data_IF_123180096785
#
_entry.id   IF_123180096785
#
_cell.length_a   1.000
_cell.length_b   1.000
_cell.length_c   1.000
_cell.angle_alpha   90.00
_cell.angle_beta   90.00
_cell.angle_gamma   90.00
#
_symmetry.space_group_name_H-M   'P 1'
#
loop_
_entity.id
_entity.type
_entity.pdbx_description
1 polymer ?
#
# COMPACT_ATOMS: atom_id res chain seq x y z
N UNK A 1 10.43 12.90 -3.95
CA UNK A 1 9.26 11.76 -4.26
C UNK A 1 8.19 12.56 -5.38
N UNK A 2 7.63 12.03 -5.94
CA UNK A 2 6.56 12.15 -6.99
C UNK A 2 5.65 11.28 -6.84
N UNK A 3 4.20 11.30 -6.42
CA UNK A 3 3.10 11.08 -6.31
C UNK A 3 2.40 10.67 -7.30
N UNK A 4 2.00 10.20 -8.46
CA UNK A 4 1.04 10.33 -9.20
C UNK A 4 -0.29 9.55 -8.96
N UNK A 5 -1.34 9.97 -8.42
CA UNK A 5 -2.37 9.50 -8.49
C UNK A 5 -2.99 9.32 -9.49
N UNK A 6 -3.30 8.67 -10.52
CA UNK A 6 -4.49 9.04 -11.78
C UNK A 6 -5.89 9.57 -11.15
N UNK A 7 -6.52 10.42 -12.07
CA UNK A 7 -7.92 10.78 -11.27
C UNK A 7 -8.71 9.45 -11.47
N UNK A 8 -10.09 9.68 -10.64
CA UNK A 8 -11.04 8.82 -10.84
C UNK A 8 -12.02 9.40 -11.77
N UNK A 9 -12.63 8.39 -12.34
CA UNK A 9 -13.59 9.19 -13.67
C UNK A 9 -15.26 10.24 -12.73
N UNK A 10 -14.49 11.41 -13.28
CA UNK A 10 -15.35 12.60 -13.11
C UNK A 10 -17.29 13.07 -12.43
N UNK A 11 -16.80 14.35 -11.90
CA UNK A 11 -17.63 15.12 -11.87
C UNK A 11 -17.19 16.40 -12.04
N UNK A 12 -17.66 16.85 -13.32
CA UNK A 12 -17.51 18.67 -13.18
C UNK A 12 -18.61 19.56 -12.57
N UNK A 13 -17.92 19.99 -11.68
CA UNK A 13 -18.71 21.57 -11.41
C UNK A 13 -17.63 22.79 -11.43
N UNK A 14 -17.85 23.19 -11.94
CA UNK A 14 -17.22 24.72 -12.21
C UNK A 14 -17.27 25.77 -10.63
N UNK A 15 -15.99 26.41 -10.27
CA UNK A 15 -16.16 27.72 -9.79
C UNK A 15 -15.34 28.19 -8.81
N UNK A 16 -14.31 28.93 -9.04
CA UNK A 16 -13.71 30.66 -8.46
C UNK A 16 -13.32 30.62 -7.33
N UNK A 17 -12.07 30.80 -7.09
CA UNK A 17 -11.50 31.42 -5.77
C UNK A 17 -11.75 32.66 -5.74
N UNK A 18 -12.00 33.32 -4.81
CA UNK A 18 -9.99 33.70 -3.27
C UNK A 18 -9.72 33.75 -2.46
N UNK A 19 -8.71 33.36 -2.19
CA UNK A 19 -7.58 34.15 -0.75
C UNK A 19 -7.90 34.00 0.70
N UNK A 20 -6.93 33.48 0.85
CA UNK A 20 -5.96 33.93 2.28
C UNK A 20 -7.23 33.31 3.51
N UNK A 21 -6.42 32.29 4.73
CA UNK A 21 -5.75 32.86 5.51
C UNK A 21 -5.01 31.34 6.43
N UNK A 22 -4.08 31.93 7.04
CA UNK A 22 -3.05 30.93 7.84
C UNK A 22 -3.47 30.34 8.91
N UNK A 23 -4.03 28.82 8.55
CA UNK A 23 -4.45 28.22 10.40
C UNK A 23 -3.25 27.11 10.31
N UNK A 24 -2.52 26.88 10.65
CA UNK A 24 -1.27 25.63 11.64
C UNK A 24 -2.38 24.83 12.59
N UNK A 25 -2.53 23.93 12.17
CA UNK A 25 -3.76 22.98 13.23
C UNK A 25 -2.46 21.57 13.59
N UNK A 26 -2.03 22.15 14.94
CA UNK A 26 -1.43 20.97 15.29
C UNK A 26 -2.23 19.41 15.35
N UNK A 27 -2.07 18.75 15.41
CA UNK A 27 -3.10 17.42 14.97
C UNK A 27 -2.56 16.45 16.56
N UNK A 28 -3.18 16.91 17.88
CA UNK A 28 -3.12 16.02 18.68
C UNK A 28 -3.99 14.94 18.93
N UNK A 29 -3.62 13.68 19.10
CA UNK A 29 -4.32 12.30 19.41
C UNK A 29 -5.32 12.42 20.02
N UNK A 30 -6.30 12.43 19.98
CA UNK A 30 -7.41 12.39 20.83
C UNK A 30 -8.15 10.98 20.68
N UNK A 31 -8.19 10.51 22.05
CA UNK A 31 -8.46 8.84 21.88
C UNK A 31 -10.03 9.02 22.82
N UNK A 32 -11.21 8.50 21.89
CA UNK A 32 -12.10 8.65 22.47
C UNK A 32 -13.25 7.41 21.68
N UNK A 33 -13.00 6.44 21.86
CA UNK A 33 -14.45 5.11 21.27
C UNK A 33 -15.49 5.80 21.50
N UNK A 34 -16.92 5.62 20.65
CA UNK A 34 -17.83 5.98 20.59
C UNK A 34 -18.29 4.62 20.34
N UNK A 35 -19.33 4.06 21.04
CA UNK A 35 -20.43 3.05 20.65
C UNK A 35 -21.81 3.94 20.17
N UNK A 36 -22.04 3.13 19.06
CA UNK A 36 -22.78 3.34 18.20
C UNK A 36 -24.45 2.90 19.39
N UNK A 37 -25.16 3.63 19.98
CA UNK A 37 -26.42 3.30 19.91
C UNK A 37 -28.03 3.45 19.02
N UNK A 38 -28.45 2.34 18.81
CA UNK A 38 -29.59 2.16 18.07
C UNK A 38 -30.47 2.25 19.28
N UNK A 39 -31.82 3.49 18.54
CA UNK A 39 -33.41 2.95 19.18
C UNK A 39 -34.46 2.19 18.35
N UNK A 40 -34.34 0.41 18.87
CA UNK A 40 -35.24 0.27 18.50
C UNK A 40 -36.84 -0.13 19.24
N UNK A 41 -37.57 0.84 19.55
CA UNK A 41 -38.97 0.56 20.30
C UNK A 41 -39.89 0.05 19.74
N UNK A 42 -39.61 -1.54 19.53
CA UNK A 42 -41.48 -1.89 19.17
C UNK A 42 -42.01 -2.55 20.71
N UNK A 43 -43.44 -1.96 20.88
CA UNK A 43 -44.39 -2.41 21.90
C UNK A 43 -44.48 -4.39 21.62
N UNK A 44 -44.30 -4.79 22.93
CA UNK A 44 -45.07 -6.20 23.22
C UNK A 44 -46.56 -5.54 23.49
N UNK A 45 -47.63 -7.10 23.03
CA UNK A 45 -48.93 -7.21 23.42
C UNK A 45 -49.06 -7.31 24.35
N UNK A 46 -50.20 -6.64 25.26
CA UNK A 46 -50.57 -7.12 26.61
C UNK A 46 -51.24 -8.64 26.79
N UNK A 47 -50.79 -8.58 27.66
CA UNK A 47 -50.59 -10.71 28.79
C UNK A 47 -52.35 -10.75 29.57
N UNK A 48 -52.70 -11.27 29.04
CA UNK A 48 -54.55 -11.17 29.56
C UNK A 48 -54.49 -12.44 30.45
N UNK A 49 -54.77 -12.72 31.67
CA UNK A 49 -54.12 -13.67 32.70
C UNK A 49 -55.26 -14.16 32.74
N UNK A 50 -56.18 -14.89 32.15
CA UNK A 50 -57.41 -15.82 31.81
C UNK A 50 -57.83 -16.78 31.18
N UNK A 51 -56.68 -18.17 31.39
CA UNK A 51 -56.78 -18.85 30.20
C UNK A 51 -55.90 -20.03 30.58
N UNK A 52 -55.87 -20.31 32.29
CA UNK A 52 -54.99 -21.53 32.51
C UNK A 52 -56.41 -22.24 33.67
N UNK A 53 -57.20 -22.77 33.00
CA UNK A 53 -58.31 -24.13 34.04
C UNK A 53 -58.09 -25.04 32.69
N UNK A 54 -57.97 -26.46 33.31
CA UNK A 54 -58.66 -27.79 32.21
C UNK A 54 -58.14 -28.21 31.00
N UNK A 55 -56.44 -28.65 31.60
CA UNK A 55 -56.25 -29.46 30.19
C UNK A 55 -55.12 -30.60 30.97
N UNK A 56 -55.89 -32.01 30.61
CA UNK A 56 -55.90 -33.44 31.00
C UNK A 56 -53.97 -33.64 29.94
N UNK A 57 -53.19 -34.32 30.88
CA UNK A 57 -51.90 -35.17 30.36
C UNK A 57 -51.57 -35.12 29.03
N UNK A 58 -52.21 -35.56 28.59
CA UNK A 58 -52.12 -35.88 26.57
C UNK A 58 -51.76 -34.81 25.81
N UNK A 59 -52.27 -33.17 26.31
CA UNK A 59 -52.12 -32.02 25.43
C UNK A 59 -50.79 -31.38 25.32
N UNK A 60 -49.85 -31.92 26.37
CA UNK A 60 -48.34 -31.39 26.14
C UNK A 60 -47.24 -31.66 25.01
N UNK A 61 -47.68 -33.14 24.76
CA UNK A 61 -46.40 -33.44 23.40
C UNK A 61 -47.02 -32.73 22.76
N UNK A 62 -48.17 -32.84 21.69
CA UNK A 62 -48.51 -32.24 20.46
C UNK A 62 -48.24 -30.91 20.27
N UNK A 63 -48.34 -29.86 21.27
CA UNK A 63 -47.38 -28.99 21.58
C UNK A 63 -45.83 -28.68 21.33
N UNK A 64 -45.23 -29.62 21.58
CA UNK A 64 -43.78 -29.65 22.15
C UNK A 64 -42.98 -29.91 20.59
N UNK A 65 -44.12 -30.94 20.16
CA UNK A 65 -43.32 -31.04 18.60
C UNK A 65 -43.74 -29.84 17.42
N UNK A 66 -45.10 -29.29 17.73
CA UNK A 66 -45.53 -27.88 16.73
C UNK A 66 -44.52 -27.55 16.76
N UNK A 67 -44.26 -26.69 18.14
CA UNK A 67 -43.27 -25.52 18.41
C UNK A 67 -41.85 -26.50 17.87
N UNK A 68 -41.38 -27.45 17.64
CA UNK A 68 -39.82 -27.91 17.54
C UNK A 68 -40.10 -28.05 15.41
N UNK A 69 -40.74 -28.16 15.04
CA UNK A 69 -40.87 -28.23 13.62
C UNK A 69 -40.92 -26.59 13.06
N UNK A 70 -41.99 -25.81 13.78
CA UNK A 70 -41.60 -24.38 13.73
C UNK A 70 -40.12 -23.47 13.73
N UNK A 71 -39.49 -23.68 14.76
CA UNK A 71 -38.31 -23.95 14.78
C UNK A 71 -37.28 -24.17 13.78
N UNK A 72 -37.64 -25.76 13.06
CA UNK A 72 -36.97 -25.86 12.25
C UNK A 72 -37.39 -25.47 11.12
N UNK A 73 -38.18 -24.74 10.55
CA UNK A 73 -38.89 -24.66 9.41
C UNK A 73 -38.27 -23.04 9.31
N UNK A 74 -38.30 -22.16 10.45
CA UNK A 74 -37.28 -21.06 10.52
C UNK A 74 -35.67 -21.03 10.25
N UNK A 75 -35.24 -21.86 10.39
CA UNK A 75 -33.70 -22.51 10.51
C UNK A 75 -33.57 -22.66 9.31
N UNK A 76 -34.32 -23.26 8.04
CA UNK A 76 -34.56 -23.63 6.95
C UNK A 76 -34.79 -22.48 6.35
N UNK A 77 -35.32 -22.00 6.74
CA UNK A 77 -35.44 -20.30 5.51
C UNK A 77 -34.66 -19.24 6.39
N UNK A 78 -33.92 -19.41 7.41
CA UNK A 78 -33.01 -18.53 7.59
C UNK A 78 -31.35 -18.68 6.95
N UNK A 79 -31.04 -20.21 5.90
CA UNK A 79 -29.79 -20.90 5.46
C UNK A 79 -30.08 -19.54 3.63
N UNK A 80 -30.91 -18.95 3.40
CA UNK A 80 -30.89 -18.48 2.44
C UNK A 80 -30.94 -16.96 2.17
N UNK A 81 -30.39 -16.43 3.60
CA UNK A 81 -30.08 -14.94 3.38
C UNK A 81 -28.16 -14.79 4.04
N UNK A 82 -27.41 -15.83 3.59
CA UNK A 82 -26.17 -15.34 3.56
C UNK A 82 -26.31 -14.39 2.68
N UNK A 83 -26.41 -12.86 2.73
CA UNK A 83 -25.63 -11.67 1.68
C UNK A 83 -24.76 -12.01 1.27
N UNK A 84 -24.32 -12.75 0.68
CA UNK A 84 -23.28 -12.43 -0.32
C UNK A 84 -23.07 -11.36 -0.32
N UNK A 85 -22.26 -10.67 0.78
CA UNK A 85 -21.36 -9.23 0.89
C UNK A 85 -20.60 -9.68 -0.29
N UNK A 86 -20.71 -9.54 -1.69
CA UNK A 86 -20.21 -8.73 -2.57
C UNK A 86 -19.34 -7.87 -1.43
N UNK A 87 -18.23 -8.06 -0.94
CA UNK A 87 -17.37 -6.78 -1.71
C UNK A 87 -17.73 -6.02 -2.60
N UNK A 88 -17.94 -5.10 -2.91
CA UNK A 88 -17.79 -4.20 -3.59
C UNK A 88 -15.98 -3.90 -3.65
N UNK A 89 -15.84 -4.50 -4.97
CA UNK A 89 -14.34 -4.80 -4.98
C UNK A 89 -14.43 -3.65 -6.01
N UNK A 90 -13.67 -2.86 -5.39
CA UNK A 90 -14.11 -1.28 -5.99
C UNK A 90 -13.27 -1.01 -6.77
N UNK A 91 -13.65 -0.96 -8.37
CA UNK A 91 -13.80 -1.00 -9.77
C UNK A 91 -12.27 0.56 -9.88
N UNK A 92 -11.28 0.19 -8.76
CA UNK A 92 -10.57 1.27 -8.57
C UNK A 92 -9.70 0.58 -7.04
N UNK A 93 -9.15 -0.71 -7.46
CA UNK A 93 -8.02 -0.84 -6.49
C UNK A 93 -6.89 0.53 -6.39
N UNK A 94 -6.33 1.00 -5.42
CA UNK A 94 -5.86 2.03 -5.12
C UNK A 94 -4.29 1.60 -5.86
N UNK A 95 -3.77 2.25 -6.85
CA UNK A 95 -2.85 1.69 -7.58
C UNK A 95 -1.54 2.78 -7.25
N UNK A 96 -0.48 2.19 -7.30
CA UNK A 96 0.70 2.58 -6.70
C UNK A 96 1.80 2.32 -7.93
N UNK A 97 2.30 3.84 -8.72
CA UNK A 97 3.17 4.04 -9.25
C UNK A 97 4.51 4.55 -8.79
N UNK A 98 5.35 4.26 -7.96
CA UNK A 98 6.88 4.97 -7.33
C UNK A 98 7.97 4.69 -8.59
N UNK A 99 8.44 5.97 -8.43
CA UNK A 99 9.59 6.49 -9.02
C UNK A 99 10.76 6.51 -8.72
N UNK A 100 11.93 6.34 -8.49
CA UNK A 100 13.01 6.89 -7.73
C UNK A 100 13.73 7.20 -8.36
N UNK A 101 14.18 7.90 -8.70
CA UNK A 101 15.44 8.97 -9.45
C UNK A 101 16.75 9.28 -8.53
N UNK A 102 17.66 8.59 -8.58
CA UNK A 102 18.22 8.92 -7.90
C UNK A 102 19.34 10.06 -7.73
N UNK A 103 19.76 10.78 -6.51
CA UNK A 103 20.92 11.35 -6.96
C UNK A 103 20.07 12.63 -7.09
N UNK A 104 18.86 12.75 -7.74
CA UNK A 104 17.76 14.50 -7.90
C UNK A 104 17.46 15.45 -6.62
N UNK A 105 18.56 15.92 -7.03
CA UNK A 105 18.54 17.03 -5.82
C UNK A 105 17.18 18.15 -6.58
N UNK A 106 16.77 18.67 -5.44
CA UNK A 106 15.83 19.03 -4.92
C UNK A 106 15.75 20.75 -6.22
N UNK A 107 16.34 20.87 -6.61
CA UNK A 107 16.31 21.86 -7.34
C UNK A 107 16.36 21.58 -8.80
N UNK A 108 17.02 20.17 -9.61
CA UNK A 108 17.24 19.58 -10.50
C UNK A 108 16.04 20.17 -11.45
N UNK A 109 14.44 19.13 -10.97
CA UNK A 109 13.54 20.25 -11.71
C UNK A 109 13.35 21.34 -11.96
N UNK A 110 13.72 22.35 -11.45
CA UNK A 110 13.43 23.57 -11.70
C UNK A 110 14.25 24.36 -12.55
N UNK A 111 15.59 23.81 -12.88
CA UNK A 111 16.62 24.20 -13.53
C UNK A 111 15.93 24.21 -14.72
N UNK A 112 15.67 25.49 -15.96
CA UNK A 112 14.95 25.42 -16.82
C UNK A 112 16.42 24.91 -18.49
N UNK A 113 17.42 24.44 -18.02
CA UNK A 113 18.43 24.29 -18.61
C UNK A 113 18.25 22.95 -18.72
N UNK A 114 17.59 22.30 -17.71
CA UNK A 114 17.02 20.53 -17.36
C UNK A 114 16.39 20.19 -18.39
N UNK A 115 15.33 21.05 -18.97
CA UNK A 115 14.55 20.90 -19.97
C UNK A 115 13.73 19.41 -19.54
N UNK A 116 12.94 19.91 -18.72
CA UNK A 116 12.27 18.19 -17.80
C UNK A 116 10.75 18.94 -18.17
N UNK A 117 9.75 18.62 -19.17
CA UNK A 117 8.49 19.29 -19.08
C UNK A 117 7.80 18.43 -18.31
N UNK A 118 8.13 17.26 -18.76
CA UNK A 118 7.20 15.67 -17.56
C UNK A 118 7.29 16.41 -15.72
N UNK A 119 8.53 16.63 -15.00
CA UNK A 119 8.28 16.72 -13.94
C UNK A 119 7.52 18.16 -13.85
N UNK A 120 7.64 19.38 -14.80
CA UNK A 120 7.17 20.64 -14.40
C UNK A 120 5.23 20.11 -14.61
N UNK A 121 4.90 19.14 -15.68
CA UNK A 121 3.89 18.93 -15.63
C UNK A 121 3.16 18.40 -14.44
N UNK A 122 3.45 17.16 -13.64
CA UNK A 122 3.53 16.33 -12.53
C UNK A 122 3.50 17.11 -11.47
N UNK A 123 4.14 18.00 -11.23
CA UNK A 123 4.10 19.48 -10.27
C UNK A 123 2.76 20.15 -10.83
N UNK A 124 2.83 21.17 -11.48
CA UNK A 124 1.51 21.45 -12.07
C UNK A 124 0.08 21.07 -11.66
N UNK A 125 -0.07 19.43 -12.03
CA UNK A 125 -1.31 18.25 -12.07
C UNK A 125 -1.37 17.39 -10.90
N UNK A 126 0.01 18.06 -9.77
CA UNK A 126 -0.11 16.95 -8.52
C UNK A 126 0.52 17.70 -7.06
N UNK A 127 0.79 17.07 -6.44
CA UNK A 127 1.57 17.27 -5.25
C UNK A 127 3.23 17.99 -5.22
N UNK A 128 3.52 18.82 -4.65
CA UNK A 128 4.89 18.83 -4.77
C UNK A 128 5.48 19.41 -3.64
N UNK A 129 6.50 18.65 -3.03
CA UNK A 129 6.91 19.75 -1.38
C UNK A 129 8.28 20.12 -2.25
N UNK A 130 8.63 21.16 -1.37
CA UNK A 130 9.65 22.09 -1.62
C UNK A 130 10.91 21.07 -1.44
N UNK A 131 11.22 19.96 -0.71
CA UNK A 131 12.72 19.36 -0.87
C UNK A 131 12.04 18.22 -0.38
N UNK A 132 12.82 17.21 -0.39
CA UNK A 132 12.80 16.23 0.26
C UNK A 132 14.23 15.86 1.39
N UNK A 133 14.31 15.57 3.06
CA UNK A 133 15.16 16.09 3.92
C UNK A 133 15.27 14.19 4.01
N UNK A 134 16.64 14.07 3.38
CA UNK A 134 17.20 12.35 3.73
C UNK A 134 17.80 12.21 4.85
N UNK A 135 17.60 10.99 5.32
CA UNK A 135 18.00 10.73 6.38
C UNK A 135 19.97 10.17 6.52
N UNK A 136 20.68 10.54 7.81
CA UNK A 136 21.86 10.79 7.54
C UNK A 136 22.62 8.99 7.85
N UNK A 137 23.10 8.77 6.99
CA UNK A 137 24.21 9.36 5.92
C UNK A 137 23.47 9.75 4.59
N UNK A 138 23.49 10.36 3.98
CA UNK A 138 22.91 10.91 2.37
C UNK A 138 23.59 10.02 1.61
N UNK A 139 23.09 8.32 1.74
CA UNK A 139 23.62 7.62 0.76
C UNK A 139 22.70 6.79 0.26
N UNK A 140 22.91 6.24 -0.91
CA UNK A 140 21.59 5.35 -1.54
C UNK A 140 20.97 4.23 -0.64
N UNK A 141 21.45 3.07 -0.40
CA UNK A 141 21.13 2.41 0.46
C UNK A 141 20.35 2.75 1.74
N UNK A 142 20.83 3.62 2.58
CA UNK A 142 19.52 4.14 3.88
C UNK A 142 18.70 4.82 3.57
N UNK A 143 19.10 5.66 2.87
CA UNK A 143 17.69 6.05 2.17
C UNK A 143 17.01 5.61 1.34
N UNK A 144 16.99 4.96 0.24
CA UNK A 144 16.18 4.25 -0.18
C UNK A 144 15.12 2.83 0.68
N UNK A 145 16.03 2.40 1.29
CA UNK A 145 15.66 1.56 2.24
C UNK A 145 14.61 2.52 3.77
N UNK A 146 14.73 3.50 3.55
CA UNK A 146 14.09 4.49 4.98
C UNK A 146 12.63 4.71 3.74
N UNK A 147 13.00 5.00 2.76
CA UNK A 147 11.36 5.23 1.91
C UNK A 147 10.51 3.77 1.68
N UNK A 148 11.16 3.02 2.15
CA UNK A 148 11.02 1.79 1.60
C UNK A 148 10.01 1.31 2.50
N UNK A 149 10.59 1.59 3.91
CA UNK A 149 10.18 1.12 5.53
C UNK A 149 9.48 1.54 6.18
N UNK A 150 10.06 3.19 6.23
CA UNK A 150 9.54 4.08 7.12
C UNK A 150 10.28 4.27 8.37
N UNK A 151 11.55 3.30 8.41
CA UNK A 151 12.57 3.17 9.70
C UNK A 151 13.45 3.99 9.68
N UNK A 152 14.39 4.39 10.23
CA UNK A 152 15.63 5.49 10.18
C UNK A 152 16.60 3.90 10.15
N UNK A 153 18.07 4.19 9.38
CA UNK A 153 19.22 3.27 9.27
C UNK A 153 19.65 2.59 10.42
N UNK A 154 19.57 3.07 11.50
CA UNK A 154 19.70 2.25 12.84
C UNK A 154 18.48 1.18 13.07
N UNK A 155 17.52 1.58 12.38
CA UNK A 155 16.17 0.10 12.55
C UNK A 155 16.52 -0.51 11.79
N UNK A 156 16.65 -0.27 10.47
CA UNK A 156 16.71 -1.21 9.13
C UNK A 156 17.96 -1.35 9.09
N UNK A 157 18.85 -1.96 9.49
CA UNK A 157 20.06 -2.06 9.60
C UNK A 157 21.18 -1.63 8.04
N UNK A 158 20.93 -1.38 7.07
CA UNK A 158 21.39 -0.15 6.17
C UNK A 158 21.88 1.12 6.70
N UNK A 159 23.04 1.34 7.32
CA UNK A 159 23.85 2.17 7.81
C UNK A 159 24.33 3.03 6.85
N UNK A 160 25.29 2.04 5.57
CA UNK A 160 25.82 2.76 4.52
C UNK A 160 26.16 1.81 3.33
N UNK A 161 26.45 2.16 1.93
CA UNK A 161 26.68 1.54 1.25
C UNK A 161 26.95 0.55 1.11
N UNK A 162 28.16 0.49 1.64
CA UNK A 162 28.93 -0.33 2.01
C UNK A 162 29.38 -0.56 3.38
N UNK A 163 29.40 -2.17 3.88
CA UNK A 163 29.44 -2.02 5.36
C UNK A 163 29.40 -3.54 5.97
N UNK A 164 30.54 -3.91 6.89
CA UNK A 164 30.70 -5.10 7.64
C UNK A 164 29.69 -5.46 8.79
N UNK A 165 29.43 -6.88 8.90
CA UNK A 165 28.78 -7.24 10.08
C UNK A 165 29.69 -7.94 10.87
N UNK A 166 29.99 -7.64 12.18
CA UNK A 166 31.12 -8.67 12.63
C UNK A 166 30.59 -10.35 13.43
N UNK A 167 28.96 -9.96 13.39
CA UNK A 167 28.29 -11.19 13.76
C UNK A 167 28.51 -12.21 12.63
N UNK A 168 28.44 -11.45 11.09
CA UNK A 168 27.94 -12.31 10.41
C UNK A 168 29.41 -12.96 9.51
N UNK A 169 30.60 -12.31 9.90
CA UNK A 169 31.86 -11.82 9.41
C UNK A 169 31.91 -11.37 7.62
N UNK A 170 30.65 -11.07 7.36
CA UNK A 170 30.14 -10.50 5.95
C UNK A 170 30.54 -9.22 5.67
N UNK A 171 30.84 -8.27 4.48
CA UNK A 171 30.81 -7.25 4.07
C UNK A 171 29.06 -7.21 2.88
N UNK A 172 28.62 -6.41 3.31
CA UNK A 172 27.37 -5.75 2.06
C UNK A 172 28.37 -5.13 0.94
N UNK A 173 28.44 -4.77 -0.17
CA UNK A 173 28.87 -4.04 -0.87
C UNK A 173 27.64 -3.61 -2.02
N UNK A 174 27.31 -2.27 -2.23
CA UNK A 174 26.49 -1.52 -3.08
C UNK A 174 26.64 -2.50 -4.38
N UNK A 175 25.50 -2.78 -4.92
CA UNK A 175 25.85 -3.31 -6.23
C UNK A 175 24.84 -5.26 -6.40
N UNK A 176 24.77 -5.54 -7.85
CA UNK A 176 24.61 -6.68 -7.80
C UNK A 176 25.86 -7.20 -7.55
N UNK A 177 25.98 -8.23 -6.35
CA UNK A 177 26.40 -8.73 -5.55
C UNK A 177 25.98 -10.34 -4.88
N UNK A 178 26.40 -11.70 -5.10
CA UNK A 178 25.17 -12.62 -4.69
C UNK A 178 25.83 -12.22 -2.76
N UNK A 179 26.54 -11.65 -2.18
CA UNK A 179 26.89 -11.23 -0.71
C UNK A 179 25.56 -10.44 -0.41
N UNK A 180 25.71 -9.62 -1.55
CA UNK A 180 24.41 -8.43 -1.07
C UNK A 180 23.13 -8.55 -0.98
N UNK A 181 22.91 -9.74 -1.61
CA UNK A 181 21.48 -10.41 -1.69
C UNK A 181 20.89 -11.70 -0.56
N UNK A 182 21.45 -11.96 0.50
CA UNK A 182 21.30 -12.40 1.24
C UNK A 182 20.15 -11.82 2.39
N UNK A 183 19.28 -12.44 3.01
CA UNK A 183 18.37 -12.21 3.91
C UNK A 183 18.77 -11.57 5.11
N UNK A 184 19.87 -12.00 5.70
CA UNK A 184 20.56 -11.22 6.71
C UNK A 184 20.65 -9.73 6.73
N UNK A 185 21.23 -9.13 5.72
CA UNK A 185 21.07 -8.05 5.63
C UNK A 185 19.75 -7.30 5.27
N UNK A 186 18.39 -7.57 5.09
CA UNK A 186 17.39 -7.16 4.46
C UNK A 186 16.20 -7.98 5.69
N UNK A 187 16.71 -8.71 6.82
CA UNK A 187 15.25 -8.85 7.45
C UNK A 187 14.96 -8.32 8.51
N UNK A 188 16.11 -7.25 8.99
CA UNK A 188 15.91 -6.54 9.90
C UNK A 188 14.42 -5.57 9.62
N UNK A 189 14.36 -5.25 8.95
CA UNK A 189 13.06 -4.60 8.53
C UNK A 189 11.61 -5.28 7.31
N UNK A 190 10.64 -4.41 6.86
CA UNK A 190 9.25 -5.02 5.92
C UNK A 190 9.36 -3.84 5.07
N UNK A 191 9.59 -3.90 3.96
CA UNK A 191 9.82 -2.37 2.94
C UNK A 191 8.01 -2.74 2.42
N UNK A 192 7.94 -2.00 1.66
CA UNK A 192 6.23 -1.65 0.89
C UNK A 192 5.91 -3.02 0.44
N UNK A 193 6.99 -3.01 -0.91
CA UNK A 193 6.13 -4.38 -1.43
C UNK A 193 6.04 -5.88 -0.88
N UNK A 194 7.35 -6.12 0.23
CA UNK A 194 6.58 -7.09 0.78
C UNK A 194 6.02 -7.19 1.68
N UNK A 195 4.99 -5.58 2.64
CA UNK A 195 3.75 -5.33 2.97
C UNK A 195 2.83 -5.90 2.04
N UNK A 196 2.84 -4.97 0.71
CA UNK A 196 1.84 -5.73 -0.79
C UNK A 196 1.29 -6.77 -0.47
N UNK A 197 2.45 -7.81 -0.93
CA UNK A 197 2.26 -9.42 -0.91
C UNK A 197 1.22 -10.15 0.20
N UNK A 198 2.08 -9.84 1.70
CA UNK A 198 1.56 -10.13 2.91
C UNK A 198 0.37 -9.85 2.81
N UNK A 199 -0.43 -8.88 1.94
CA UNK A 199 -1.69 -7.60 1.77
C UNK A 199 -2.76 -9.01 0.76
N UNK A 200 -1.92 -9.75 0.20
CA UNK A 200 -2.86 -10.07 -1.14
C UNK A 200 -2.24 -9.10 -2.52
N UNK A 201 -1.79 -8.16 -2.23
CA UNK A 201 -1.22 -7.43 -3.55
C UNK A 201 -0.15 -7.85 -4.27
N UNK A 202 -0.65 -7.41 -5.43
CA UNK A 202 1.07 -8.01 -6.64
C UNK A 202 1.67 -6.82 -6.81
N UNK A 203 3.20 -7.18 -6.64
CA UNK A 203 4.12 -6.24 -6.61
C UNK A 203 5.21 -6.42 -8.00
N UNK A 204 5.33 -5.28 -8.89
CA UNK A 204 6.43 -5.60 -9.75
C UNK A 204 7.91 -4.30 -9.41
N UNK A 205 8.59 -4.66 -9.19
CA UNK A 205 9.97 -4.19 -9.36
C UNK A 205 10.97 -4.24 -10.38
N UNK A 206 11.27 -2.84 -10.95
CA UNK A 206 11.94 -2.87 -11.80
C UNK A 206 13.14 -2.17 -11.73
N UNK A 207 14.68 -3.18 -11.55
CA UNK A 207 15.87 -2.62 -11.05
C UNK A 207 16.00 -2.44 -9.77
N UNK A 208 15.00 -2.43 -8.73
CA UNK A 208 14.92 -1.87 -7.29
C UNK A 208 15.61 -3.38 -6.84
N UNK A 209 17.49 -2.75 -6.11
CA UNK A 209 18.06 -3.68 -5.73
C UNK A 209 17.26 -4.29 -4.07
N UNK A 210 17.25 -5.49 -4.18
CA UNK A 210 16.77 -6.22 -3.16
C UNK A 210 15.57 -6.94 -3.42
N UNK A 211 14.93 -6.30 -4.95
CA UNK A 211 13.93 -7.21 -5.33
C UNK A 211 13.91 -8.44 -5.33
N UNK A 212 15.36 -9.37 -5.65
CA UNK A 212 15.70 -10.75 -5.99
C UNK A 212 16.00 -11.11 -4.65
N UNK A 213 15.92 -10.68 -3.24
CA UNK A 213 15.71 -10.71 -2.22
C UNK A 213 14.94 -11.84 -1.85
N UNK A 214 14.59 -13.03 -0.46
CA UNK A 214 13.69 -13.69 -0.19
C UNK A 214 13.92 -12.66 1.06
N UNK A 215 12.81 -11.74 1.40
CA UNK A 215 13.01 -11.50 2.69
C UNK A 215 11.62 -11.40 3.30
N UNK A 216 11.91 -11.85 4.40
CA UNK A 216 10.67 -12.67 5.33
C UNK A 216 10.10 -13.57 4.91
N UNK A 217 10.41 -14.51 4.05
CA UNK A 217 9.83 -15.37 3.78
C UNK A 217 8.93 -14.92 2.18
N UNK A 218 9.16 -13.95 1.69
CA UNK A 218 8.20 -13.63 0.30
C UNK A 218 9.28 -12.53 -0.26
N UNK A 219 9.02 -12.74 -1.57
CA UNK A 219 9.59 -11.78 -3.23
C UNK A 219 7.78 -10.94 -3.75
N UNK A 220 8.98 -10.02 -4.25
CA UNK A 220 7.94 -9.77 -4.64
C UNK A 220 7.26 -10.17 -6.51
N UNK A 221 6.07 -10.22 -6.40
CA UNK A 221 5.29 -10.97 -8.03
C UNK A 221 6.03 -11.15 -8.67
N UNK A 222 7.40 -9.54 -9.45
CA UNK A 222 7.62 -9.44 -10.48
C UNK A 222 8.96 -8.80 -9.72
N UNK A 223 10.16 -9.06 -10.27
CA UNK A 223 11.48 -8.42 -10.22
C UNK A 223 12.09 -8.48 -11.67
N UNK A 224 12.30 -7.14 -11.99
CA UNK A 224 14.00 -7.11 -13.04
C UNK A 224 15.13 -6.74 -12.56
N UNK A 225 16.11 -7.20 -11.90
CA UNK A 225 17.27 -7.24 -11.20
C UNK A 225 18.24 -5.83 -12.18
N UNK A 226 18.79 -5.37 -10.88
CA UNK A 226 19.40 -4.12 -11.18
C UNK A 226 20.37 -4.72 -12.17
N UNK A 227 20.84 -3.44 -13.26
CA UNK A 227 21.79 -3.35 -13.53
C UNK A 227 22.89 -2.67 -13.44
N UNK A 228 24.07 -2.13 -13.49
CA UNK A 228 25.04 -1.01 -13.49
C UNK A 228 24.86 -0.44 -15.13
N UNK A 229 24.63 1.10 -14.72
CA UNK A 229 24.98 2.48 -15.23
C UNK A 229 25.75 2.44 -15.96
N UNK A 230 26.58 2.84 -17.38
CA UNK A 230 27.33 3.09 -17.71
C UNK A 230 27.65 1.59 -18.98
N UNK A 231 28.74 1.45 -19.07
CA UNK A 231 28.94 0.29 -20.71
C UNK A 231 28.33 -1.24 -20.12
N UNK A 232 27.22 -1.34 -18.99
CA UNK A 232 26.79 -2.44 -18.69
C UNK A 232 25.35 -2.03 -19.13
N UNK A 233 24.96 -1.55 -19.59
CA UNK A 233 23.86 -1.04 -19.38
C UNK A 233 23.61 0.52 -20.61
N UNK A 234 23.89 0.27 -21.85
CA UNK A 234 23.87 1.45 -22.21
C UNK A 234 22.28 2.26 -22.95
N UNK A 235 21.49 1.14 -23.36
CA UNK A 235 20.13 1.30 -23.34
C UNK A 235 19.30 1.64 -22.09
N UNK A 236 19.82 2.25 -20.48
CA UNK A 236 19.23 2.15 -19.42
C UNK A 236 18.19 3.77 -19.81
N UNK A 237 18.31 4.51 -20.77
CA UNK A 237 16.93 5.55 -20.74
C UNK A 237 15.76 5.07 -21.72
N UNK A 238 16.10 4.20 -22.54
CA UNK A 238 15.10 3.34 -23.34
C UNK A 238 14.49 2.33 -22.67
N UNK A 239 15.10 1.59 -21.75
CA UNK A 239 14.81 0.49 -21.37
C UNK A 239 13.76 1.09 -20.27
N UNK A 240 13.99 2.33 -19.55
CA UNK A 240 13.46 2.75 -18.64
C UNK A 240 11.74 3.40 -19.06
N UNK A 241 11.69 3.89 -20.32
CA UNK A 241 10.82 4.68 -21.05
C UNK A 241 9.96 3.47 -21.26
N UNK A 242 10.20 2.20 -21.45
CA UNK A 242 9.86 0.64 -21.52
C UNK A 242 8.90 0.25 -20.50
N UNK A 243 9.91 0.62 -19.37
CA UNK A 243 9.17 0.24 -18.03
C UNK A 243 8.22 0.83 -17.54
N UNK A 244 8.36 1.92 -17.95
CA UNK A 244 7.12 2.57 -17.42
C UNK A 244 5.72 2.72 -18.33
N UNK A 245 6.00 2.43 -19.48
CA UNK A 245 5.19 2.26 -20.52
C UNK A 245 4.22 0.64 -19.36
N UNK A 246 5.36 -0.07 -19.96
CA UNK A 246 4.67 -1.60 -19.00
C UNK A 246 4.26 -1.58 -17.66
N UNK A 247 4.73 -0.52 -16.65
CA UNK A 247 3.73 -0.08 -15.41
C UNK A 247 2.60 -0.03 -15.43
N UNK A 248 2.59 1.37 -16.34
CA UNK A 248 1.00 2.06 -16.70
C UNK A 248 0.16 0.82 -17.18
N UNK A 249 0.39 -0.21 -18.18
CA UNK A 249 -0.52 -1.18 -18.54
C UNK A 249 -0.87 -2.26 -17.52
N UNK A 250 0.30 -2.73 -16.80
CA UNK A 250 0.17 -3.28 -15.49
C UNK A 250 -0.76 -3.12 -14.51
N UNK A 251 -0.58 -1.58 -14.32
CA UNK A 251 -1.49 -0.88 -13.38
C UNK A 251 -3.22 -1.37 -13.93
N UNK A 252 -2.94 -0.50 -15.10
CA UNK A 252 -4.49 -0.19 -16.13
C UNK A 252 -5.41 -1.41 -16.08
N UNK A 253 -4.61 -2.64 -16.50
CA UNK A 253 -4.85 -4.19 -16.11
C UNK A 253 -5.36 -4.65 -15.12
N UNK A 254 -5.28 -3.84 -13.90
CA UNK A 254 -5.26 -4.39 -12.45
C UNK A 254 -4.27 -5.64 -12.38
N UNK A 255 -3.47 -5.82 -13.16
CA UNK A 255 -2.97 -7.34 -12.62
C UNK A 255 -1.37 -6.91 -11.81
N UNK A 256 -1.38 -5.55 -10.90
CA UNK A 256 -0.23 -5.02 -10.20
C UNK A 256 -0.76 -4.12 -9.46
N UNK A 257 -0.96 -3.58 -8.40
CA UNK A 257 -1.18 -2.96 -7.42
C UNK A 257 -0.04 -1.99 -6.92
N UNK A 258 1.56 -2.63 -7.05
CA UNK A 258 2.49 -1.35 -6.38
C UNK A 258 3.22 -1.79 -8.08
N UNK A 259 3.32 -0.66 -8.74
CA UNK A 259 4.90 -1.10 -9.29
C UNK A 259 6.37 0.37 -8.83
N UNK A 260 7.09 -0.26 -9.20
CA UNK A 260 8.29 0.76 -8.95
C UNK A 260 9.38 0.29 -9.59
N UNK A 261 9.80 1.54 -9.83
CA UNK A 261 10.67 1.54 -10.87
C UNK A 261 12.21 2.20 -10.65
N UNK A 262 13.38 2.03 -10.36
CA UNK A 262 14.70 2.69 -9.93
C UNK A 262 15.44 3.47 -11.32
N UNK A 263 15.60 4.64 -11.27
CA UNK A 263 16.34 5.21 -12.31
C UNK A 263 17.74 5.97 -11.74
N UNK A 264 19.12 5.06 -12.10
CA UNK A 264 20.52 5.96 -11.18
C UNK A 264 20.87 6.61 -12.71
N UNK A 265 20.77 7.20 -13.77
CA UNK A 265 21.64 7.91 -14.62
C UNK A 265 21.51 9.20 -14.09
N UNK A 266 21.00 9.81 -13.24
CA UNK A 266 20.96 11.33 -12.72
C UNK A 266 22.47 11.12 -11.81
N UNK A 267 22.38 10.14 -11.26
CA UNK A 267 23.22 10.35 -10.19
C UNK A 267 24.54 10.02 -10.40
N UNK A 268 24.51 9.00 -11.00
CA UNK A 268 25.55 8.20 -12.13
C UNK A 268 26.60 9.16 -13.12
N UNK A 269 25.56 10.54 -13.55
CA UNK A 269 26.58 11.63 -14.52
C UNK A 269 26.88 12.51 -13.05
N UNK A 270 26.12 12.77 -12.15
CA UNK A 270 26.41 14.14 -11.00
C UNK A 270 27.18 14.27 -10.49
#
# INVERSE_FOLDING_TARGET
VYFYLPPSPSRATDSQHPSDEQQTTVCQTDRHARTLFLPFSRKLPDFNPAAIQTMTPGTLILGRFAMLLLCLVERLSGFGYYSHSESHQGDGANKLLLILVDGCRWDYPDQDSAGLPGFRKLAENGVRAPYVTPIFPSNSYPNWYTIMTGLYAESHSFVQNMMYDPHFGDFFLMGPNDTASVPHWWDSAEPLWITAEKKGLRSALYWWDGCQVEIRGRKPTFCRKYKYVGYAWPSVNDDTREALLAALQLLESNEMQLVQIYYEPVDFNG
#
